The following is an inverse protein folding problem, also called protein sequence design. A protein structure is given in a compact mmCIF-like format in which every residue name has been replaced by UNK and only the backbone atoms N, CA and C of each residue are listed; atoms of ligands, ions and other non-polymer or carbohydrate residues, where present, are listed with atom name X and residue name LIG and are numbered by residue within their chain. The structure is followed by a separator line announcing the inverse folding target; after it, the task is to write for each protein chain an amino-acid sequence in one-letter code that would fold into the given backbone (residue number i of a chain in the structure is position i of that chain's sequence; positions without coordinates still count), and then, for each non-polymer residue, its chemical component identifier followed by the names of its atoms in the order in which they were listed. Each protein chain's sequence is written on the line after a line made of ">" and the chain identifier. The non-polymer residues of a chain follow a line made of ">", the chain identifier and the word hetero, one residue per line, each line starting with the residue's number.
data_IF_835207032398
#
_entry.id   IF_835207032398
#
_cell.length_a   1.000
_cell.length_b   1.000
_cell.length_c   1.000
_cell.angle_alpha   90.00
_cell.angle_beta   90.00
_cell.angle_gamma   90.00
#
_symmetry.space_group_name_H-M   'P 1'
#
loop_
_entity.id
_entity.type
_entity.pdbx_description
1 polymer ?
#
# COMPACT_ATOMS: atom_id res chain seq x y z
N UNK A 1 -16.94 -3.84 -9.03
CA UNK A 1 -16.02 -5.08 -9.91
C UNK A 1 -16.56 -5.83 -10.69
N UNK A 2 -16.53 -6.11 -11.52
CA UNK A 2 -17.22 -7.29 -12.27
C UNK A 2 -16.97 -8.84 -12.09
N UNK A 3 -17.11 -9.99 -12.42
CA UNK A 3 -17.13 -11.21 -12.05
C UNK A 3 -15.73 -11.35 -13.06
N UNK A 4 -16.25 -10.88 -14.37
CA UNK A 4 -15.40 -10.98 -15.28
C UNK A 4 -13.53 -10.60 -14.72
N UNK A 5 -13.91 -9.67 -14.43
CA UNK A 5 -12.53 -8.66 -14.07
C UNK A 5 -11.71 -9.58 -12.67
N UNK A 6 -12.58 -9.88 -11.73
CA UNK A 6 -11.81 -11.20 -10.91
C UNK A 6 -10.98 -12.67 -11.65
N UNK A 7 -12.13 -13.13 -12.56
CA UNK A 7 -11.10 -13.89 -13.25
C UNK A 7 -9.79 -13.86 -13.70
N UNK A 8 -10.12 -12.77 -14.46
CA UNK A 8 -8.53 -11.99 -14.97
C UNK A 8 -7.59 -11.72 -13.99
N UNK A 9 -7.82 -11.26 -12.80
CA UNK A 9 -6.83 -10.95 -11.62
C UNK A 9 -6.71 -12.43 -10.89
N UNK A 10 -7.59 -13.49 -10.76
CA UNK A 10 -7.07 -14.89 -10.38
C UNK A 10 -6.44 -15.83 -11.29
N UNK A 11 -5.97 -15.56 -12.88
CA UNK A 11 -4.83 -15.94 -13.48
C UNK A 11 -3.86 -15.18 -13.54
N UNK A 12 -3.14 -13.91 -12.67
CA UNK A 12 -2.27 -13.53 -12.19
C UNK A 12 -1.80 -14.01 -11.32
N UNK A 13 -0.55 -13.84 -10.88
CA UNK A 13 0.60 -14.51 -10.22
C UNK A 13 1.89 -13.40 -9.44
N UNK A 14 2.13 -13.64 -8.43
CA UNK A 14 3.62 -12.67 -8.04
C UNK A 14 3.00 -11.07 -8.29
N UNK A 15 3.85 -10.34 -8.75
CA UNK A 15 4.11 -9.01 -8.90
C UNK A 15 3.01 -8.42 -9.79
N UNK A 16 2.23 -9.18 -11.05
CA UNK A 16 1.79 -8.55 -11.80
C UNK A 16 -0.05 -9.01 -10.96
N UNK A 17 0.00 -9.55 -10.01
CA UNK A 17 -1.03 -10.06 -9.66
C UNK A 17 -1.44 -8.41 -8.41
N UNK A 18 -0.26 -8.59 -7.53
CA UNK A 18 -0.26 -7.57 -6.89
C UNK A 18 -0.36 -5.94 -7.69
N UNK A 19 0.31 -5.44 -8.77
CA UNK A 19 -0.15 -4.46 -9.56
C UNK A 19 -1.23 -4.30 -9.96
N UNK A 20 -2.05 -5.41 -10.28
CA UNK A 20 -3.33 -5.25 -11.20
C UNK A 20 -4.65 -5.34 -9.69
N UNK A 21 -4.29 -5.55 -8.75
CA UNK A 21 -5.10 -5.06 -7.64
C UNK A 21 -5.09 -3.80 -7.21
N UNK A 22 -3.51 -3.37 -6.88
CA UNK A 22 -2.89 -1.87 -6.72
C UNK A 22 -3.70 -1.03 -7.42
N UNK A 23 -3.62 -1.10 -8.36
CA UNK A 23 -3.92 -0.17 -10.09
C UNK A 23 -5.28 -0.40 -9.67
N UNK A 24 -6.09 -1.55 -9.58
CA UNK A 24 -7.80 -1.49 -9.79
C UNK A 24 -8.25 -0.82 -8.42
N UNK A 25 -7.56 -0.65 -7.27
CA UNK A 25 -7.67 -0.26 -5.75
C UNK A 25 -7.50 1.46 -6.21
N UNK A 26 -6.66 1.98 -6.40
CA UNK A 26 -6.40 3.16 -6.93
C UNK A 26 -7.41 4.29 -7.74
N UNK A 27 -7.44 3.55 -8.89
CA UNK A 27 -8.89 4.30 -10.13
C UNK A 27 -9.66 4.02 -8.99
N UNK A 28 -10.17 3.03 -8.42
CA UNK A 28 -11.42 2.50 -7.91
C UNK A 28 -11.68 4.21 -6.21
N UNK A 29 -10.76 4.44 -5.85
CA UNK A 29 -11.15 4.48 -4.86
C UNK A 29 -10.43 6.30 -4.93
N UNK A 30 -9.97 6.44 -5.95
CA UNK A 30 -9.28 7.60 -6.75
C UNK A 30 -8.48 8.58 -5.39
N UNK A 31 -7.69 7.64 -5.30
CA UNK A 31 -6.49 7.67 -4.31
C UNK A 31 -5.44 8.58 -4.80
N UNK A 32 -4.89 9.05 -3.92
CA UNK A 32 -3.37 10.37 -4.03
C UNK A 32 -2.62 8.98 -4.88
N UNK A 33 -2.38 7.94 -4.13
CA UNK A 33 -1.24 6.81 -4.37
C UNK A 33 -1.80 5.36 -3.58
N UNK A 34 -1.58 4.07 -3.82
CA UNK A 34 -2.10 3.05 -3.21
C UNK A 34 -1.04 2.30 -3.43
N UNK A 35 -0.70 1.63 -2.11
CA UNK A 35 0.72 0.51 -2.24
C UNK A 35 0.29 -0.82 -1.26
N UNK A 36 1.08 -2.04 -1.79
CA UNK A 36 1.03 -3.17 -0.69
C UNK A 36 2.59 -2.86 -0.59
N UNK A 37 2.72 -2.83 0.83
CA UNK A 37 4.04 -2.95 1.37
C UNK A 37 4.95 -4.42 2.42
N UNK A 38 5.86 -4.53 2.08
CA UNK A 38 6.37 -5.59 2.90
C UNK A 38 7.36 -4.80 3.90
N UNK A 39 7.13 -5.09 5.46
CA UNK A 39 7.79 -4.81 6.60
C UNK A 39 9.12 -5.14 6.73
N UNK A 40 10.20 -4.74 6.32
CA UNK A 40 11.56 -4.98 7.12
C UNK A 40 11.71 -5.17 8.24
N UNK A 41 11.11 -5.82 9.42
CA UNK A 41 11.67 -5.60 10.75
C UNK A 41 12.62 -5.17 10.97
N UNK A 42 13.84 -6.18 10.76
CA UNK A 42 15.27 -6.28 11.12
C UNK A 42 15.61 -4.85 10.42
N UNK A 43 15.05 -4.09 9.45
CA UNK A 43 15.73 -2.80 9.49
C UNK A 43 15.02 -1.50 9.50
N UNK A 44 14.07 -1.80 10.43
CA UNK A 44 12.99 -0.65 10.58
C UNK A 44 12.31 0.28 9.26
N UNK A 45 12.36 -0.54 8.35
CA UNK A 45 12.04 -0.07 7.43
C UNK A 45 10.88 -0.99 6.69
N UNK A 46 10.16 -0.09 5.35
CA UNK A 46 9.33 -1.24 4.46
C UNK A 46 9.55 -0.97 3.32
N UNK A 47 9.25 -1.34 2.16
CA UNK A 47 9.50 -1.57 0.84
C UNK A 47 7.97 -1.92 -0.16
N UNK A 48 7.99 -1.25 -0.59
CA UNK A 48 6.77 -1.29 -1.70
C UNK A 48 6.72 -2.68 -2.41
N UNK A 49 6.01 -3.56 -2.63
CA UNK A 49 6.10 -4.20 -3.43
C UNK A 49 5.04 -3.94 -4.48
N UNK A 50 4.30 -3.45 -4.55
CA UNK A 50 3.31 -2.83 -5.70
C UNK A 50 2.87 -1.43 -5.35
N UNK A 51 2.87 -0.23 -5.99
CA UNK A 51 3.11 0.57 -5.83
C UNK A 51 1.89 1.81 -7.42
N UNK A 52 1.05 2.21 -6.94
CA UNK A 52 0.28 3.15 -7.88
C UNK A 52 -0.11 4.18 -7.79
N UNK A 53 0.68 5.46 -8.36
CA UNK A 53 0.27 6.44 -8.08
C UNK A 53 0.03 7.30 -10.07
N UNK A 54 -0.49 8.51 -9.85
CA UNK A 54 -0.97 9.61 -10.77
C UNK A 54 -1.34 8.41 -12.30
N UNK A 55 -2.46 7.16 -11.58
CA UNK A 55 -3.28 6.53 -12.27
C UNK A 55 -2.63 5.33 -12.84
N UNK A 56 -1.51 5.24 -12.47
CA UNK A 56 -0.58 4.09 -12.97
C UNK A 56 0.25 3.62 -12.48
N UNK A 57 1.06 2.22 -12.32
CA UNK A 57 2.13 1.52 -11.85
C UNK A 57 3.24 2.08 -11.75
N UNK A 58 3.68 3.14 -10.44
CA UNK A 58 5.05 3.34 -10.71
C UNK A 58 6.27 2.04 -10.40
N UNK A 59 7.21 3.03 -9.45
CA UNK A 59 8.45 1.84 -9.08
C UNK A 59 8.57 1.57 -7.84
N UNK A 60 8.65 0.72 -7.13
CA UNK A 60 8.66 0.02 -6.07
C UNK A 60 9.93 1.61 -4.77
N UNK A 61 9.32 1.45 -4.25
CA UNK A 61 10.43 3.07 -3.00
C UNK A 61 10.49 1.80 -1.87
N UNK A 62 11.42 2.16 -0.88
CA UNK A 62 11.58 1.86 0.43
C UNK A 62 11.67 3.25 0.83
N UNK A 63 11.19 3.14 2.33
CA UNK A 63 10.99 4.02 3.62
C UNK A 63 11.45 3.54 4.83
N UNK A 64 11.96 4.50 5.92
CA UNK A 64 11.72 3.92 7.07
C UNK A 64 10.49 4.31 8.27
N UNK A 65 10.41 3.62 9.00
CA UNK A 65 8.95 3.02 9.77
C UNK A 65 8.97 4.29 10.50
N UNK A 66 10.19 4.96 11.16
CA UNK A 66 10.06 6.08 12.20
C UNK A 66 9.34 7.20 11.29
N UNK A 67 7.84 7.46 12.37
CA UNK A 67 7.33 8.64 12.30
C UNK A 67 6.08 8.49 11.44
N UNK A 68 6.26 6.84 10.68
CA UNK A 68 4.83 6.77 10.01
C UNK A 68 3.54 6.56 10.23
N UNK A 69 2.30 6.09 10.13
CA UNK A 69 1.46 5.55 10.39
C UNK A 69 2.27 3.97 10.62
N UNK A 70 2.70 3.58 9.47
CA UNK A 70 3.25 1.78 9.56
C UNK A 70 3.98 1.38 10.45
N UNK A 71 4.56 2.63 11.27
CA UNK A 71 5.67 1.99 12.39
C UNK A 71 5.03 1.17 13.33
N UNK A 72 3.03 1.52 13.64
CA UNK A 72 2.28 1.01 14.44
C UNK A 72 1.93 -0.21 13.77
N UNK A 73 1.19 -0.67 12.99
CA UNK A 73 1.04 -1.81 12.09
C UNK A 73 2.25 -2.59 12.29
N UNK A 74 3.30 -1.79 12.26
CA UNK A 74 4.63 -3.01 12.57
C UNK A 74 4.72 -3.27 14.08
N UNK A 75 4.24 -2.91 15.08
CA UNK A 75 4.20 -3.08 16.36
C UNK A 75 3.16 -3.76 16.66
N UNK A 76 1.89 -4.06 16.27
CA UNK A 76 0.69 -4.54 16.96
C UNK A 76 -0.30 -5.14 15.85
N UNK A 77 0.55 -6.55 15.46
CA UNK A 77 0.00 -7.38 15.00
C UNK A 77 -1.20 -8.04 15.05
N UNK A 78 -1.95 -7.26 14.54
CA UNK A 78 -3.58 -7.58 14.25
C UNK A 78 -4.48 -6.64 14.59
N UNK A 79 -4.24 -4.99 14.95
CA UNK A 79 -4.78 -4.17 15.26
C UNK A 79 -5.04 -3.27 13.75
N UNK A 80 -6.54 -3.15 13.15
CA UNK A 80 -6.93 -2.16 12.28
C UNK A 80 -7.25 -0.83 12.27
N UNK A 81 -5.64 -0.10 11.74
CA UNK A 81 -6.06 0.87 12.12
C UNK A 81 -6.56 2.64 10.99
N UNK A 82 -7.28 3.40 10.88
CA UNK A 82 -7.83 3.88 10.20
C UNK A 82 -7.26 5.49 11.14
N UNK A 83 -6.87 6.05 9.97
CA UNK A 83 -6.53 7.39 10.49
C UNK A 83 -7.76 8.32 9.54
N UNK A 84 -8.56 9.26 10.13
CA UNK A 84 -10.13 9.69 9.33
C UNK A 84 -9.22 11.04 8.76
N UNK A 85 -8.86 11.86 9.45
CA UNK A 85 -8.17 13.45 9.83
C UNK A 85 -6.80 13.75 10.04
N UNK A 86 -6.14 14.53 9.56
CA UNK A 86 -5.37 15.12 10.10
C UNK A 86 -4.00 14.43 10.35
N UNK A 87 -3.80 13.17 9.40
CA UNK A 87 -2.62 12.46 9.67
C UNK A 87 -1.50 12.86 9.32
N UNK A 88 -1.21 13.98 8.76
CA UNK A 88 0.04 15.07 9.00
C UNK A 88 0.25 15.59 10.12
N UNK A 89 -0.50 15.78 10.84
CA UNK A 89 -0.16 16.33 12.33
C UNK A 89 0.31 15.68 13.31
N UNK A 90 0.00 13.86 13.08
CA UNK A 90 1.07 13.10 13.68
C UNK A 90 1.79 12.50 13.50
N UNK A 91 1.77 12.94 12.09
CA UNK A 91 2.94 11.77 11.34
C UNK A 91 3.22 13.13 10.07
N UNK A 92 4.23 14.33 10.60
CA UNK A 92 4.59 15.14 9.89
C UNK A 92 5.49 15.29 8.90
N UNK A 93 6.46 14.03 8.75
CA UNK A 93 7.57 13.49 8.12
C UNK A 93 7.10 12.64 7.22
N UNK A 94 5.67 11.70 7.09
CA UNK A 94 5.17 11.19 6.14
C UNK A 94 4.60 12.04 5.44
#
# INVERSE_FOLDING_TARGET
>A
MSVQKLDEILKLNGSALLNRVTLDIHQQLKSHCTCVVEVAHLQHAAHTISFASGGEISDNLSYHLSGTPCEKVAKDIGEHIFYQDQVYKRFPED
#
